data_IF_031665035657
#
_entry.id   IF_031665035657
#
_cell.length_a   1.000
_cell.length_b   1.000
_cell.length_c   1.000
_cell.angle_alpha   90.00
_cell.angle_beta   90.00
_cell.angle_gamma   90.00
#
_symmetry.space_group_name_H-M   'P 1'
#
loop_
_entity.id
_entity.type
_entity.pdbx_description
1 polymer ?
#
# COMPACT_ATOMS: atom_id res chain seq x y z
N UNK A 1 20.88 -43.39 65.73
CA UNK A 1 21.54 -44.38 65.88
C UNK A 1 20.35 -44.74 64.61
N UNK A 2 21.11 -45.49 63.45
CA UNK A 2 20.60 -46.03 62.91
C UNK A 2 19.69 -47.02 62.15
N UNK A 3 18.97 -47.42 61.00
CA UNK A 3 19.59 -47.88 59.62
C UNK A 3 18.60 -47.75 58.91
N UNK A 4 18.26 -48.38 57.48
CA UNK A 4 17.07 -48.71 56.80
C UNK A 4 16.64 -48.06 56.17
N UNK A 5 16.70 -47.51 54.45
CA UNK A 5 16.96 -47.93 53.32
C UNK A 5 16.19 -49.11 52.93
N UNK A 6 15.54 -49.45 51.96
CA UNK A 6 15.80 -49.22 50.43
C UNK A 6 14.53 -49.28 49.40
N UNK A 7 14.82 -48.70 48.05
CA UNK A 7 14.04 -49.32 47.12
C UNK A 7 12.62 -49.58 46.98
N UNK A 8 11.62 -49.16 45.68
CA UNK A 8 12.05 -48.97 44.98
C UNK A 8 10.41 -48.66 43.89
N UNK A 9 10.70 -48.34 42.20
CA UNK A 9 9.45 -48.32 41.43
C UNK A 9 8.46 -47.65 41.76
N UNK A 10 7.60 -46.45 41.05
CA UNK A 10 7.30 -45.98 39.34
C UNK A 10 6.00 -46.28 39.03
N UNK A 11 6.13 -44.62 38.81
CA UNK A 11 5.21 -44.17 37.31
C UNK A 11 4.96 -42.61 36.96
N UNK A 12 5.64 -42.83 36.00
CA UNK A 12 5.45 -41.39 35.42
C UNK A 12 4.07 -41.08 35.13
N UNK A 13 3.14 -40.32 34.62
CA UNK A 13 2.09 -39.75 33.66
C UNK A 13 2.66 -38.33 33.63
N UNK A 14 3.30 -37.94 32.51
CA UNK A 14 3.11 -36.83 31.66
C UNK A 14 2.30 -36.38 31.17
N UNK A 15 1.60 -35.61 32.09
CA UNK A 15 0.82 -34.44 31.02
C UNK A 15 0.91 -34.03 30.25
N UNK A 16 1.61 -34.42 29.09
CA UNK A 16 2.02 -33.76 28.31
C UNK A 16 0.64 -33.69 27.14
N UNK A 17 -0.11 -32.88 27.37
CA UNK A 17 -1.22 -32.77 26.48
C UNK A 17 -1.13 -31.89 25.47
N UNK A 18 -0.37 -32.91 24.80
CA UNK A 18 -0.41 -32.38 23.13
C UNK A 18 -2.31 -32.15 22.80
N UNK A 19 -2.66 -31.12 22.64
CA UNK A 19 -4.09 -31.02 22.09
C UNK A 19 -3.81 -31.18 20.68
N UNK A 20 -4.71 -31.50 19.45
CA UNK A 20 -4.38 -31.49 18.40
C UNK A 20 -3.95 -29.79 17.91
N UNK A 21 -2.40 -29.93 17.23
CA UNK A 21 -2.65 -28.00 16.33
C UNK A 21 -3.76 -28.20 15.83
N UNK A 22 -3.68 -26.24 15.83
CA UNK A 22 -5.09 -26.32 14.87
C UNK A 22 -4.83 -26.16 13.08
N UNK A 23 -5.22 -26.75 12.70
CA UNK A 23 -5.20 -26.99 11.35
C UNK A 23 -5.21 -25.41 10.61
N UNK A 24 -3.83 -25.14 10.40
CA UNK A 24 -3.26 -24.07 9.44
C UNK A 24 -4.02 -23.95 8.42
N UNK A 25 -5.27 -23.39 7.89
CA UNK A 25 -5.56 -23.53 6.84
C UNK A 25 -5.02 -22.49 6.07
N UNK A 26 -4.33 -22.77 5.46
CA UNK A 26 -3.11 -21.91 4.11
C UNK A 26 -4.39 -20.63 3.68
N UNK A 27 -4.23 -19.59 4.20
CA UNK A 27 -5.21 -18.63 3.58
C UNK A 27 -4.38 -17.70 2.40
N UNK A 28 -5.14 -18.35 1.25
CA UNK A 28 -4.96 -17.96 -0.20
C UNK A 28 -5.30 -16.41 -0.27
N UNK A 29 -4.33 -15.67 -0.14
CA UNK A 29 -4.39 -13.83 -0.54
C UNK A 29 -3.96 -13.82 -1.93
N UNK A 30 -4.90 -12.94 -2.28
CA UNK A 30 -4.66 -12.49 -4.04
C UNK A 30 -4.61 -10.49 -3.73
N UNK A 31 -3.06 -10.49 -4.81
CA UNK A 31 -3.14 -9.02 -4.27
C UNK A 31 -3.99 -8.66 -5.67
N UNK A 32 -4.61 -7.26 -5.12
CA UNK A 32 -5.37 -6.20 -6.24
C UNK A 32 -4.66 -6.30 -7.28
N UNK A 33 -5.73 -6.26 -8.62
CA UNK A 33 -4.85 -6.32 -9.72
C UNK A 33 -4.48 -4.83 -10.44
N UNK A 34 -3.70 -4.33 -11.25
CA UNK A 34 -3.40 -3.60 -11.81
C UNK A 34 -4.81 -2.40 -12.21
N UNK A 35 -5.44 -3.10 -13.25
CA UNK A 35 -6.25 -2.54 -13.75
C UNK A 35 -7.67 -2.01 -12.80
N UNK A 36 -7.93 -2.65 -11.96
CA UNK A 36 -8.99 -2.50 -11.07
C UNK A 36 -8.52 -1.39 -9.84
N UNK A 37 -7.34 -1.43 -9.31
CA UNK A 37 -6.62 -0.51 -8.90
C UNK A 37 -6.67 0.60 -9.76
N UNK A 38 -6.10 0.81 -10.79
CA UNK A 38 -6.33 2.39 -11.66
C UNK A 38 -7.46 2.59 -11.81
N UNK A 39 -8.53 1.86 -12.04
CA UNK A 39 -10.05 2.21 -12.40
C UNK A 39 -10.24 3.24 -10.93
N UNK A 40 -10.08 2.35 -9.50
CA UNK A 40 -10.35 2.73 -8.18
C UNK A 40 -9.89 4.20 -8.22
N UNK A 41 -8.35 4.32 -8.45
CA UNK A 41 -7.77 5.46 -8.28
C UNK A 41 -8.17 6.37 -9.00
N UNK A 42 -8.78 6.03 -10.18
CA UNK A 42 -9.14 7.33 -11.28
C UNK A 42 -11.05 7.85 -10.80
N UNK A 43 -11.62 6.94 -10.26
CA UNK A 43 -12.69 6.98 -9.61
C UNK A 43 -12.36 8.45 -8.03
N UNK A 44 -11.41 7.58 -7.14
CA UNK A 44 -11.31 8.61 -6.02
C UNK A 44 -10.89 10.05 -6.95
N UNK A 45 -9.87 10.00 -7.25
CA UNK A 45 -9.20 11.74 -7.90
C UNK A 45 -10.58 12.27 -8.33
N UNK A 46 -11.75 11.78 -9.10
CA UNK A 46 -12.76 12.41 -9.68
C UNK A 46 -13.91 12.80 -8.91
N UNK A 47 -14.02 11.92 -7.30
CA UNK A 47 -14.60 12.08 -6.28
C UNK A 47 -13.88 13.50 -5.68
N UNK A 48 -13.32 13.85 -5.73
CA UNK A 48 -12.80 14.93 -5.38
C UNK A 48 -12.24 16.04 -6.25
N UNK A 49 -12.83 16.26 -7.68
CA UNK A 49 -12.69 17.05 -8.59
C UNK A 49 -11.19 17.36 -9.21
N UNK A 50 -10.40 16.02 -9.24
CA UNK A 50 -9.02 15.90 -9.28
C UNK A 50 -9.27 15.61 -11.20
N UNK A 51 -9.48 16.35 -12.11
CA UNK A 51 -9.23 15.51 -13.78
C UNK A 51 -7.89 14.88 -13.81
N UNK A 52 -7.80 13.66 -14.29
CA UNK A 52 -6.69 13.00 -14.59
C UNK A 52 -6.18 12.27 -15.63
N UNK A 53 -4.87 12.01 -16.51
CA UNK A 53 -4.79 11.30 -17.21
C UNK A 53 -4.14 10.03 -16.81
N UNK A 54 -3.51 9.15 -17.81
CA UNK A 54 -3.06 7.85 -17.41
C UNK A 54 -1.44 8.35 -18.52
N UNK A 55 -0.64 7.05 -17.78
CA UNK A 55 0.77 6.61 -18.70
C UNK A 55 1.48 8.11 -18.87
N UNK A 56 1.83 8.83 -18.08
CA UNK A 56 2.34 10.65 -18.13
C UNK A 56 3.80 10.12 -17.83
N UNK A 57 4.64 10.85 -19.01
CA UNK A 57 5.80 10.29 -18.96
C UNK A 57 6.44 11.28 -18.57
N UNK A 58 7.30 11.00 -17.17
CA UNK A 58 8.01 12.23 -16.36
C UNK A 58 9.40 11.86 -16.37
N UNK A 59 10.25 12.42 -15.49
CA UNK A 59 11.90 13.10 -15.47
C UNK A 59 12.07 12.56 -13.81
N UNK A 60 12.78 11.70 -13.26
CA UNK A 60 12.44 11.33 -11.68
C UNK A 60 13.90 11.79 -11.38
N UNK A 61 13.82 12.21 -9.91
CA UNK A 61 14.98 12.51 -9.88
C UNK A 61 16.17 12.91 -9.66
N UNK A 62 17.05 11.47 -10.23
CA UNK A 62 18.01 10.79 -10.83
C UNK A 62 17.79 11.10 -12.28
N UNK A 63 17.16 11.99 -12.99
CA UNK A 63 17.25 12.40 -14.14
C UNK A 63 16.76 10.84 -15.74
N UNK A 64 16.25 10.02 -14.73
CA UNK A 64 15.63 8.62 -15.55
C UNK A 64 14.81 9.36 -16.06
N UNK A 65 14.02 8.42 -17.13
CA UNK A 65 12.49 8.86 -17.56
C UNK A 65 12.05 7.25 -16.91
N UNK A 66 10.61 7.45 -17.06
CA UNK A 66 9.17 6.97 -16.35
C UNK A 66 8.01 7.32 -16.80
N UNK A 67 7.25 5.99 -16.78
CA UNK A 67 6.24 6.47 -17.47
C UNK A 67 5.15 6.27 -15.70
N UNK A 68 4.32 7.30 -15.82
CA UNK A 68 3.51 6.93 -14.53
C UNK A 68 2.07 6.64 -14.85
N UNK A 69 1.73 5.67 -13.88
CA UNK A 69 0.01 5.14 -13.82
C UNK A 69 -0.96 6.20 -14.32
N UNK A 70 -1.07 7.29 -13.25
CA UNK A 70 -1.97 8.17 -13.16
C UNK A 70 -1.34 9.71 -12.69
N UNK A 71 -1.88 10.97 -13.77
CA UNK A 71 -1.09 12.51 -12.86
C UNK A 71 -2.59 13.36 -13.08
N UNK A 72 -2.79 13.87 -11.64
CA UNK A 72 -3.59 15.27 -12.18
C UNK A 72 -3.25 15.88 -13.18
N UNK A 73 -4.31 16.48 -13.79
CA UNK A 73 -3.99 17.97 -14.61
C UNK A 73 -4.45 18.38 -14.22
N UNK A 74 -5.16 18.86 -13.13
CA UNK A 74 -5.65 20.53 -12.50
C UNK A 74 -5.24 20.35 -11.19
N UNK A 75 -4.40 19.28 -10.74
CA UNK A 75 -3.37 19.55 -9.10
C UNK A 75 -2.46 18.63 -9.71
N UNK A 76 -1.39 19.32 -8.99
CA UNK A 76 0.05 18.55 -8.83
C UNK A 76 0.74 17.33 -8.08
N UNK A 77 -0.62 16.63 -8.57
CA UNK A 77 -0.53 15.19 -7.61
C UNK A 77 -0.13 14.10 -8.70
N UNK A 78 0.71 12.72 -8.53
CA UNK A 78 0.48 11.76 -9.05
C UNK A 78 0.80 10.54 -8.33
N UNK A 79 0.16 9.42 -8.64
CA UNK A 79 0.33 8.27 -8.35
C UNK A 79 0.34 7.02 -9.05
N UNK A 80 1.07 6.08 -8.42
CA UNK A 80 1.31 4.56 -9.13
C UNK A 80 1.32 3.96 -7.85
N UNK A 81 0.92 2.66 -9.00
CA UNK A 81 0.60 1.86 -8.37
C UNK A 81 1.24 0.18 -8.82
N UNK A 82 2.24 -0.41 -8.23
CA UNK A 82 3.48 -0.94 -8.18
C UNK A 82 2.77 -2.41 -8.36
N UNK A 83 2.91 -3.31 -8.95
CA UNK A 83 2.89 -4.78 -8.75
C UNK A 83 3.99 -4.95 -8.15
N UNK A 84 4.12 -6.61 -7.56
CA UNK A 84 5.43 -7.27 -7.38
C UNK A 84 6.78 -7.21 -8.80
N UNK A 85 6.04 -7.21 -9.72
CA UNK A 85 6.76 -7.34 -10.92
C UNK A 85 7.60 -5.47 -10.84
N UNK A 86 6.79 -5.28 -11.22
CA UNK A 86 6.66 -3.56 -11.13
C UNK A 86 8.11 -3.04 -10.40
N UNK A 87 8.09 -3.34 -9.16
CA UNK A 87 8.87 -3.29 -8.07
C UNK A 87 10.41 -3.91 -8.49
N UNK A 88 10.13 -4.83 -8.78
CA UNK A 88 12.03 -5.40 -9.50
C UNK A 88 12.46 -4.75 -10.48
N UNK A 89 11.29 -3.98 -11.16
CA UNK A 89 11.87 -3.23 -12.38
C UNK A 89 12.41 -1.76 -12.11
N UNK A 90 11.73 -1.15 -11.01
CA UNK A 90 11.86 -0.07 -10.63
C UNK A 90 13.03 0.65 -9.58
N UNK A 91 13.12 -0.78 -8.58
CA UNK A 91 14.38 -0.88 -7.79
C UNK A 91 14.13 0.28 -6.50
N UNK A 92 15.21 1.07 -6.76
CA UNK A 92 15.32 2.27 -5.16
C UNK A 92 14.81 3.71 -5.72
N UNK A 93 14.66 3.68 -7.25
CA UNK A 93 14.26 4.67 -7.91
C UNK A 93 12.70 5.43 -7.23
N UNK A 94 12.04 4.73 -6.63
CA UNK A 94 10.92 5.40 -6.23
C UNK A 94 10.76 4.93 -4.98
N UNK A 95 9.99 5.60 -3.91
CA UNK A 95 10.15 5.65 -2.44
C UNK A 95 8.97 4.71 -2.14
N UNK A 96 9.31 3.30 -2.57
CA UNK A 96 8.54 1.96 -2.16
C UNK A 96 8.33 2.20 -0.89
N UNK A 97 6.82 2.08 -0.22
CA UNK A 97 6.27 2.32 1.63
C UNK A 97 6.77 1.18 2.09
N UNK A 98 7.70 0.69 2.85
CA UNK A 98 7.75 -0.61 3.78
C UNK A 98 7.00 -0.82 4.24
N UNK A 99 5.95 -0.26 4.93
CA UNK A 99 4.67 -1.06 5.20
C UNK A 99 3.43 -0.07 5.15
N UNK A 100 2.13 -0.48 5.29
CA UNK A 100 0.89 0.02 4.90
C UNK A 100 0.71 0.95 5.86
N UNK A 101 1.01 1.34 6.75
CA UNK A 101 0.70 2.68 7.72
C UNK A 101 2.31 3.82 7.80
N UNK A 102 3.30 3.32 6.80
CA UNK A 102 4.34 4.09 6.98
C UNK A 102 3.62 5.25 6.28
N UNK A 103 4.17 6.85 6.51
CA UNK A 103 3.73 8.08 6.44
C UNK A 103 4.57 8.08 4.95
N UNK A 104 3.38 9.11 4.02
CA UNK A 104 4.33 9.09 2.75
C UNK A 104 5.33 9.26 2.69
N UNK A 105 6.17 8.64 2.09
CA UNK A 105 7.13 9.54 1.46
C UNK A 105 7.28 9.94 -0.32
N UNK A 106 7.09 11.54 -0.10
CA UNK A 106 6.56 12.19 -1.60
C UNK A 106 7.37 12.15 -2.29
N UNK A 107 8.17 12.08 -3.32
CA UNK A 107 9.02 12.25 -4.36
C UNK A 107 8.28 13.05 -5.29
N UNK A 108 9.14 14.68 -5.84
CA UNK A 108 8.80 15.43 -6.57
C UNK A 108 9.12 14.59 -7.83
N UNK A 109 8.83 14.26 -8.96
CA UNK A 109 8.89 14.02 -10.06
C UNK A 109 8.58 15.03 -10.88
N UNK A 110 9.02 15.32 -12.55
CA UNK A 110 9.03 16.09 -13.51
C UNK A 110 8.26 15.38 -14.88
N UNK A 111 7.18 16.23 -14.99
CA UNK A 111 6.49 16.02 -16.42
C UNK A 111 7.94 15.93 -17.65
N UNK A 112 8.09 15.13 -18.16
CA UNK A 112 8.76 15.02 -19.19
C UNK A 112 8.57 16.27 -20.16
N UNK A 113 9.69 16.69 -20.78
CA UNK A 113 9.81 17.92 -22.07
C UNK A 113 9.06 19.08 -21.47
N UNK A 114 8.96 19.53 -20.02
CA UNK A 114 8.61 20.90 -19.80
C UNK A 114 10.16 21.29 -18.56
N UNK A 115 9.27 22.30 -18.91
CA UNK A 115 10.74 23.24 -18.31
C UNK A 115 10.44 24.32 -16.80
N UNK A 116 8.68 24.68 -16.57
CA UNK A 116 7.87 25.28 -15.53
C UNK A 116 8.08 24.42 -14.35
N UNK A 117 8.53 25.28 -13.16
CA UNK A 117 7.77 24.46 -11.95
C UNK A 117 6.29 23.95 -12.00
N UNK A 118 5.84 24.38 -12.85
CA UNK A 118 4.39 24.00 -12.93
C UNK A 118 4.16 22.57 -13.32
N UNK A 119 5.43 22.12 -13.86
CA UNK A 119 5.36 20.87 -14.16
C UNK A 119 5.91 19.65 -13.17
N UNK A 120 6.06 19.85 -11.63
CA UNK A 120 6.29 19.16 -10.93
C UNK A 120 5.47 18.87 -10.11
N UNK A 121 5.44 17.32 -10.22
CA UNK A 121 4.26 16.32 -9.39
C UNK A 121 4.49 15.65 -8.21
N UNK A 122 3.80 15.81 -7.11
CA UNK A 122 4.02 15.36 -6.03
C UNK A 122 3.55 13.67 -6.30
N UNK A 123 4.56 12.53 -5.91
CA UNK A 123 4.24 11.26 -6.35
C UNK A 123 4.04 10.40 -4.98
N UNK A 124 2.18 10.05 -4.91
CA UNK A 124 2.11 8.99 -4.03
C UNK A 124 2.40 7.29 -4.48
N UNK A 125 3.20 6.64 -3.77
CA UNK A 125 3.56 4.87 -4.54
C UNK A 125 2.53 4.11 -3.49
N UNK A 126 1.72 3.03 -4.24
CA UNK A 126 1.23 2.36 -3.70
C UNK A 126 1.60 1.14 -4.48
N UNK A 127 0.80 -0.33 -3.75
CA UNK A 127 1.90 -1.46 -3.96
C UNK A 127 0.88 -2.71 -3.89
N UNK A 128 0.77 -3.60 -4.26
CA UNK A 128 0.09 -4.34 -4.52
C UNK A 128 -0.09 -5.43 -3.09
N UNK A 129 0.87 -5.34 -2.41
CA UNK A 129 1.39 -6.15 -1.28
C UNK A 129 0.14 -5.49 0.00
N UNK A 130 0.25 -4.09 -0.20
CA UNK A 130 -0.11 -3.33 0.82
C UNK A 130 -2.16 -3.42 0.62
N UNK A 131 -2.40 -4.28 -0.88
CA UNK A 131 -3.28 -4.42 -0.99
C UNK A 131 -4.27 -5.66 -1.48
N UNK A 132 -3.82 -6.73 -0.45
CA UNK A 132 -4.48 -8.02 -0.60
C UNK A 132 -5.86 -8.16 -0.26
N UNK A 133 -6.34 -9.00 -0.66
CA UNK A 133 -7.67 -9.77 -0.11
C UNK A 133 -7.79 -10.89 -0.36
N UNK A 134 -8.68 -11.86 0.61
CA UNK A 134 -9.07 -13.50 0.23
C UNK A 134 -10.14 -13.17 -0.35
N UNK A 135 -10.45 -14.00 -2.09
CA UNK A 135 -11.70 -14.51 -2.24
C UNK A 135 -12.55 -15.10 -1.86
N UNK A 136 -12.17 -16.08 -1.78
CA UNK A 136 -13.04 -17.08 -0.38
C UNK A 136 -12.90 -16.87 0.52
N UNK A 137 -13.31 -16.10 1.98
CA UNK A 137 -12.68 -15.81 3.27
C UNK A 137 -13.64 -17.24 3.72
N UNK A 138 -13.18 -17.95 4.45
CA UNK A 138 -13.81 -18.96 5.50
C UNK A 138 -15.23 -18.39 6.81
N UNK A 139 -16.05 -18.92 6.75
CA UNK A 139 -17.23 -17.96 7.37
C UNK A 139 -17.25 -18.14 9.30
N UNK A 140 -16.02 -18.47 9.38
CA UNK A 140 -15.46 -18.68 10.95
C UNK A 140 -14.40 -18.55 11.52
N UNK A 141 -13.65 -17.39 10.28
CA UNK A 141 -12.55 -16.77 11.01
C UNK A 141 -12.70 -15.62 11.93
N UNK A 142 -11.93 -15.30 12.59
CA UNK A 142 -12.76 -14.65 13.64
C UNK A 142 -11.91 -13.14 13.24
N UNK A 143 -11.18 -13.27 12.49
CA UNK A 143 -10.27 -11.85 12.02
C UNK A 143 -10.97 -11.90 10.42
N UNK A 144 -11.90 -11.59 9.66
CA UNK A 144 -11.98 -11.94 8.31
C UNK A 144 -11.49 -10.74 7.96
N UNK A 145 -10.88 -12.01 6.60
CA UNK A 145 -9.34 -11.18 5.68
C UNK A 145 -10.49 -10.32 4.78
N UNK A 146 -9.85 -9.21 4.49
CA UNK A 146 -10.54 -8.24 3.71
C UNK A 146 -11.15 -8.63 2.07
N UNK A 147 -12.37 -8.40 2.19
CA UNK A 147 -12.67 -8.69 0.48
C UNK A 147 -11.98 -7.60 -0.78
N UNK A 148 -12.48 -8.06 -2.09
CA UNK A 148 -11.91 -7.26 -3.01
C UNK A 148 -12.68 -6.21 -3.11
N UNK A 149 -13.58 -5.86 -2.56
CA UNK A 149 -14.67 -4.43 -1.99
C UNK A 149 -13.98 -3.32 -1.01
N UNK A 150 -13.25 -4.42 0.02
CA UNK A 150 -12.84 -3.36 1.34
C UNK A 150 -11.35 -2.90 1.05
N UNK A 151 -10.49 -3.92 -0.21
CA UNK A 151 -9.37 -3.19 -0.08
C UNK A 151 -9.50 -2.18 -1.49
N UNK A 152 -10.39 -2.57 -1.94
CA UNK A 152 -10.22 -1.22 -2.99
C UNK A 152 -11.60 -0.09 -2.80
N UNK A 153 -12.27 -0.44 -1.49
CA UNK A 153 -12.67 0.83 -0.74
C UNK A 153 -11.35 1.45 0.14
N UNK A 154 -10.53 0.36 0.48
CA UNK A 154 -9.55 1.15 1.20
C UNK A 154 -8.61 2.43 0.11
N UNK A 155 -8.19 1.18 -0.91
CA UNK A 155 -7.19 2.25 -2.23
C UNK A 155 -7.86 3.81 -2.21
N UNK A 156 -9.37 3.81 -2.42
CA UNK A 156 -9.94 4.88 -2.82
C UNK A 156 -10.28 6.27 -1.46
N UNK A 157 -9.81 5.24 -0.33
CA UNK A 157 -10.05 6.00 0.68
C UNK A 157 -8.49 6.79 0.59
N UNK A 158 -7.93 5.81 0.50
CA UNK A 158 -5.78 6.31 0.87
C UNK A 158 -5.67 7.79 0.21
N UNK A 159 -6.21 7.31 -1.58
CA UNK A 159 -6.19 8.44 -2.46
C UNK A 159 -6.73 9.88 -2.28
N UNK A 160 -8.27 9.64 -1.42
CA UNK A 160 -8.80 10.86 -1.30
C UNK A 160 -7.94 11.21 0.15
N UNK A 161 -7.18 10.56 0.73
CA UNK A 161 -6.41 11.20 1.94
C UNK A 161 -5.33 12.09 1.54
N UNK A 162 -4.74 11.19 0.65
CA UNK A 162 -3.55 11.64 -0.07
C UNK A 162 -3.81 13.17 -0.80
N UNK A 163 -4.92 13.37 -1.23
CA UNK A 163 -5.29 14.40 -2.31
C UNK A 163 -5.80 15.29 -1.05
N UNK A 164 -6.69 15.71 0.35
CA UNK A 164 -7.02 16.08 1.43
C UNK A 164 -5.89 16.92 1.54
N UNK A 165 -4.26 15.89 1.69
CA UNK A 165 -3.22 16.43 2.83
C UNK A 165 -2.72 17.62 1.67
N UNK A 166 -2.59 16.73 0.34
CA UNK A 166 -1.86 17.39 -0.45
C UNK A 166 -2.72 19.00 -0.51
N UNK A 167 -3.67 19.64 -0.74
CA UNK A 167 -4.73 20.48 -0.65
C UNK A 167 -4.15 21.34 0.62
N UNK A 168 -4.37 20.37 1.42
CA UNK A 168 -3.85 21.07 3.19
C UNK A 168 -2.76 21.98 3.34
N UNK A 169 -1.64 21.12 2.85
CA UNK A 169 -0.01 21.57 3.06
C UNK A 169 -0.05 22.40 1.99
N UNK A 170 -0.31 22.48 0.72
CA UNK A 170 0.08 23.32 -0.36
C UNK A 170 -1.11 24.64 -1.13
N UNK A 171 -2.15 24.62 -0.20
CA UNK A 171 -2.85 25.76 -0.63
C UNK A 171 -2.48 27.32 0.11
N UNK A 172 -1.44 27.32 0.93
CA UNK A 172 -0.32 28.41 1.23
C UNK A 172 0.32 28.99 0.12
N UNK A 173 0.98 28.16 -0.72
CA UNK A 173 1.73 28.53 -1.64
C UNK A 173 1.15 29.44 -2.85
N UNK A 174 -0.23 29.18 -3.02
CA UNK A 174 -1.09 29.97 -4.30
C UNK A 174 -1.64 31.43 -3.94
N UNK A 175 -1.44 31.84 -2.92
CA UNK A 175 -2.11 32.81 -2.27
C UNK A 175 -1.24 34.47 -1.83
N UNK A 176 0.15 34.42 -2.67
CA UNK A 176 0.98 35.49 -2.78
C UNK A 176 0.82 35.94 -4.05
N UNK A 177 -0.30 36.53 -4.36
CA UNK A 177 -0.74 37.16 -5.71
C UNK A 177 -1.41 38.37 -5.38
N UNK A 178 -0.93 39.47 -4.10
CA UNK A 178 -0.48 41.20 -3.89
C UNK A 178 -1.26 41.65 -4.93
N UNK A 179 -2.61 42.80 -4.78
CA UNK A 179 -2.65 43.68 -5.75
C UNK A 179 -1.64 44.72 -4.86
#
# INVERSE_FOLDING_TARGET
MRRFGLFLLGAGLLLGGCGPRPVEHEIEERPLDQATALDAIQQALADRDVTSERFVPVTLPDGSNYVLDVAGTNLPVALEFLTARDRERVGDVLPIPSHPDETPRLVVVRRQGMRSPEADLYLRVFTDEHFRFQPNPPADMPEAPYTIREVTARLRRDVKDFVSWYRANHAAAGGAGTP
#
